data_IF_022408544103
#
_entry.id   IF_022408544103
#
_cell.length_a   1.000
_cell.length_b   1.000
_cell.length_c   1.000
_cell.angle_alpha   90.00
_cell.angle_beta   90.00
_cell.angle_gamma   90.00
#
_symmetry.space_group_name_H-M   'P 1'
#
loop_
_entity.id
_entity.type
_entity.pdbx_description
1 polymer ?
#
# COMPACT_ATOMS: atom_id res chain seq x y z
N UNK A 1 -9.26 0.29 -21.61
CA UNK A 1 -8.48 -1.04 -21.20
C UNK A 1 -9.56 -1.57 -20.23
N UNK A 2 -9.36 -2.92 -20.72
CA UNK A 2 -10.69 -4.05 -19.63
C UNK A 2 -9.35 -3.76 -18.04
N UNK A 3 -10.13 -3.32 -17.01
CA UNK A 3 -9.92 -3.89 -16.03
C UNK A 3 -9.46 -5.06 -15.93
N UNK A 4 -8.32 -5.33 -16.01
CA UNK A 4 -7.82 -6.55 -15.73
C UNK A 4 -8.10 -6.76 -13.78
N UNK A 5 -9.23 -7.46 -13.56
CA UNK A 5 -9.68 -8.02 -12.34
C UNK A 5 -8.23 -8.87 -11.64
N UNK A 6 -7.58 -8.25 -10.11
CA UNK A 6 -6.40 -8.93 -9.92
C UNK A 6 -7.29 -9.87 -8.47
N UNK A 7 -7.57 -11.30 -8.49
CA UNK A 7 -8.44 -12.24 -8.03
C UNK A 7 -7.58 -12.20 -6.55
N UNK A 8 -8.70 -12.79 -5.71
CA UNK A 8 -7.71 -13.59 -4.18
C UNK A 8 -6.19 -14.61 -4.68
N UNK A 9 -6.79 -15.61 -6.23
CA UNK A 9 -5.34 -16.44 -6.23
C UNK A 9 -4.66 -15.79 -6.80
N UNK A 10 -4.32 -14.98 -7.22
CA UNK A 10 -3.22 -13.57 -7.30
C UNK A 10 -2.61 -13.09 -5.92
N UNK A 11 -3.62 -12.83 -5.01
CA UNK A 11 -2.58 -11.79 -3.82
C UNK A 11 -1.73 -13.28 -2.85
N UNK A 12 -2.97 -14.66 -3.10
CA UNK A 12 -2.51 -15.99 -2.42
C UNK A 12 -1.21 -15.97 -2.62
N UNK A 13 -0.97 -16.21 -4.18
CA UNK A 13 0.54 -16.10 -4.41
C UNK A 13 1.26 -15.16 -4.56
N UNK A 14 1.16 -13.99 -4.76
CA UNK A 14 1.93 -13.57 -4.16
C UNK A 14 2.05 -12.78 -2.58
N UNK A 15 1.56 -12.94 -2.37
CA UNK A 15 1.89 -13.83 -0.42
C UNK A 15 2.43 -14.61 0.16
N UNK A 16 3.24 -15.58 -1.17
CA UNK A 16 4.14 -16.60 -0.65
C UNK A 16 5.50 -16.00 -0.88
N UNK A 17 5.62 -14.95 -1.12
CA UNK A 17 7.22 -14.51 -1.44
C UNK A 17 7.40 -13.11 -0.73
N UNK A 18 8.74 -12.88 -0.18
CA UNK A 18 8.94 -11.64 0.71
C UNK A 18 9.25 -10.33 -0.26
N UNK A 19 8.74 -9.20 0.04
CA UNK A 19 9.04 -7.91 -0.56
C UNK A 19 10.46 -7.49 -1.19
N UNK A 20 11.57 -8.30 -0.80
CA UNK A 20 12.71 -8.14 -2.04
C UNK A 20 12.93 -8.79 -3.00
N UNK A 21 12.00 -9.90 -3.04
CA UNK A 21 11.98 -10.86 -4.12
C UNK A 21 11.00 -10.37 -4.94
N UNK A 22 9.58 -9.74 -4.62
CA UNK A 22 9.06 -9.55 -5.41
C UNK A 22 9.28 -7.74 -6.34
N UNK A 23 10.01 -7.29 -5.37
CA UNK A 23 10.98 -6.04 -6.49
C UNK A 23 12.01 -6.82 -7.19
N UNK A 24 12.61 -7.67 -6.46
CA UNK A 24 14.01 -8.08 -7.86
C UNK A 24 13.00 -8.89 -9.15
N UNK A 25 11.56 -9.15 -9.46
CA UNK A 25 10.99 -9.22 -10.33
C UNK A 25 10.09 -8.53 -10.98
N UNK A 26 9.88 -7.39 -10.45
CA UNK A 26 9.55 -6.14 -10.70
C UNK A 26 10.59 -5.15 -11.77
N UNK A 27 11.43 -5.21 -11.29
CA UNK A 27 13.12 -5.35 -12.17
C UNK A 27 12.85 -5.22 -13.59
N UNK A 28 12.33 -6.72 -13.83
CA UNK A 28 12.57 -7.50 -15.08
C UNK A 28 11.98 -6.95 -16.31
N UNK A 29 10.97 -6.39 -15.86
CA UNK A 29 9.47 -5.66 -16.72
C UNK A 29 10.02 -4.24 -17.45
N UNK A 30 11.42 -3.68 -16.93
CA UNK A 30 11.51 -2.02 -16.62
C UNK A 30 10.89 -1.28 -16.23
N UNK A 31 9.69 -1.31 -16.29
CA UNK A 31 8.84 -0.09 -15.28
C UNK A 31 9.27 0.75 -14.56
N UNK A 32 10.13 0.57 -13.78
CA UNK A 32 10.55 1.10 -12.64
C UNK A 32 12.27 1.33 -12.60
N UNK A 33 13.09 2.17 -12.52
CA UNK A 33 14.23 2.08 -11.95
C UNK A 33 14.74 1.02 -10.96
N UNK A 34 15.86 0.29 -11.10
CA UNK A 34 16.55 -0.73 -10.42
C UNK A 34 16.68 -0.23 -8.96
N UNK A 35 16.43 1.12 -8.74
CA UNK A 35 16.62 1.64 -7.42
C UNK A 35 15.57 2.55 -6.05
N UNK A 36 14.48 2.12 -7.16
CA UNK A 36 13.24 2.45 -6.85
C UNK A 36 12.34 1.51 -6.71
N UNK A 37 10.99 1.57 -6.17
CA UNK A 37 9.73 0.79 -5.72
C UNK A 37 9.36 0.20 -4.55
N UNK A 38 10.62 0.12 -3.31
CA UNK A 38 10.55 0.22 -1.62
C UNK A 38 11.30 0.74 -1.03
N UNK A 39 9.96 0.52 -0.06
CA UNK A 39 10.18 1.49 1.46
C UNK A 39 12.01 1.38 1.41
N UNK A 40 12.09 2.41 2.39
CA UNK A 40 13.10 3.07 3.31
C UNK A 40 13.48 2.32 4.38
N UNK A 41 14.20 2.17 5.36
CA UNK A 41 14.54 1.89 6.50
C UNK A 41 14.12 2.39 7.83
N UNK A 42 13.21 3.28 7.34
CA UNK A 42 12.34 3.88 8.47
C UNK A 42 11.06 3.66 8.85
N UNK A 43 10.53 2.42 8.05
CA UNK A 43 9.45 1.87 7.99
C UNK A 43 9.79 0.19 8.53
N UNK A 44 9.23 0.18 9.67
CA UNK A 44 9.46 -1.15 10.22
C UNK A 44 7.89 -1.98 10.80
N UNK A 45 8.68 -3.29 10.48
CA UNK A 45 7.11 -4.23 10.73
C UNK A 45 6.82 -4.23 12.24
N UNK A 46 6.29 -4.16 12.79
CA UNK A 46 5.58 -4.00 14.06
C UNK A 46 5.13 -5.34 14.85
N UNK A 47 4.84 -6.15 13.65
CA UNK A 47 4.10 -7.66 13.80
C UNK A 47 5.01 -8.32 12.74
N UNK A 48 6.60 -9.05 13.16
CA UNK A 48 7.43 -9.35 12.36
C UNK A 48 6.82 -11.38 12.60
N UNK A 49 5.94 -11.70 13.12
CA UNK A 49 5.64 -12.92 13.77
C UNK A 49 4.48 -13.01 12.49
N UNK A 50 3.65 -12.17 12.09
CA UNK A 50 2.66 -12.46 11.40
C UNK A 50 2.83 -12.59 9.76
N UNK A 51 1.91 -13.57 8.92
CA UNK A 51 3.01 -13.63 7.61
C UNK A 51 2.48 -12.43 6.80
N UNK A 52 3.62 -12.16 5.50
CA UNK A 52 3.26 -11.44 4.88
C UNK A 52 1.66 -11.14 4.33
N UNK A 53 1.49 -9.75 4.31
CA UNK A 53 0.14 -9.15 3.64
C UNK A 53 0.69 -8.56 1.99
N UNK A 54 -0.72 -8.71 1.69
CA UNK A 54 -0.92 -8.59 0.02
C UNK A 54 -2.39 -7.85 -0.14
N UNK A 55 -2.38 -7.00 -0.92
CA UNK A 55 -3.43 -5.89 -1.04
C UNK A 55 -3.45 -4.69 -1.98
N UNK A 56 -4.42 -3.58 -1.86
CA UNK A 56 -4.42 -3.01 -2.85
C UNK A 56 -4.69 -1.28 -1.79
N UNK A 57 -3.87 -0.36 -1.83
CA UNK A 57 -3.34 0.81 -1.71
C UNK A 57 -4.33 1.33 -1.39
N UNK A 58 -5.10 1.89 -0.23
CA UNK A 58 -6.06 3.27 0.04
C UNK A 58 -4.95 4.88 0.59
N UNK A 59 -4.56 5.43 -0.36
CA UNK A 59 -3.32 6.35 -0.14
C UNK A 59 -3.81 7.15 0.32
N UNK A 60 -3.19 7.72 1.24
CA UNK A 60 -3.63 9.25 2.05
C UNK A 60 -2.31 10.14 2.14
N UNK A 61 -2.33 11.64 2.54
CA UNK A 61 -1.22 12.18 2.60
C UNK A 61 -1.62 12.85 4.27
N UNK A 62 -0.70 12.97 5.50
CA UNK A 62 -1.13 13.26 6.44
C UNK A 62 -0.12 14.36 7.01
N UNK A 63 -0.57 15.61 6.89
CA UNK A 63 0.75 16.41 7.45
C UNK A 63 0.27 16.93 8.80
N UNK A 64 1.45 16.40 9.45
CA UNK A 64 1.42 16.23 11.09
C UNK A 64 2.10 17.11 11.73
N UNK A 65 2.83 17.90 11.10
CA UNK A 65 3.80 18.93 11.73
C UNK A 65 3.49 20.14 11.27
N UNK A 66 2.22 20.24 10.57
CA UNK A 66 1.79 21.53 10.45
C UNK A 66 0.41 21.95 11.02
N UNK A 67 -0.39 22.98 11.74
CA UNK A 67 -1.74 23.30 11.54
C UNK A 67 -2.53 22.64 10.24
N UNK A 68 -3.53 21.94 10.84
CA UNK A 68 -4.24 21.61 9.42
C UNK A 68 -5.28 22.59 8.66
N UNK A 69 -4.97 22.77 7.23
CA UNK A 69 -5.71 23.88 6.26
C UNK A 69 -6.79 24.17 6.46
N UNK A 70 -7.66 23.20 7.45
CA UNK A 70 -8.94 23.46 7.57
C UNK A 70 -9.79 21.96 8.37
N UNK A 71 -10.91 22.02 8.74
CA UNK A 71 -11.42 21.09 9.59
C UNK A 71 -10.50 20.10 10.69
N UNK A 72 -10.59 19.14 11.12
CA UNK A 72 -10.05 18.08 12.04
C UNK A 72 -8.58 17.30 11.69
N UNK A 73 -7.67 17.20 11.49
CA UNK A 73 -6.21 16.60 11.26
C UNK A 73 -6.84 15.01 10.83
N UNK A 74 -7.93 14.99 11.78
CA UNK A 74 -8.65 13.51 11.53
C UNK A 74 -9.73 12.79 10.74
N UNK A 75 -10.63 14.17 10.02
CA UNK A 75 -11.48 14.62 9.50
C UNK A 75 -11.95 14.64 8.20
N UNK A 76 -10.80 13.47 7.47
CA UNK A 76 -11.37 12.84 6.50
C UNK A 76 -10.98 11.19 6.31
N UNK A 77 -11.01 10.99 7.55
CA UNK A 77 -10.57 9.59 8.42
C UNK A 77 -11.70 8.63 8.09
N UNK A 78 -12.86 9.26 7.82
CA UNK A 78 -14.03 8.78 8.05
C UNK A 78 -14.42 8.20 5.89
N UNK A 79 -14.33 9.36 5.65
CA UNK A 79 -14.44 9.05 4.34
C UNK A 79 -13.53 8.31 3.72
N UNK A 80 -11.82 8.07 4.17
CA UNK A 80 -11.29 7.04 3.55
C UNK A 80 -11.49 5.86 3.87
N UNK A 81 -11.93 5.31 5.11
CA UNK A 81 -12.14 3.77 5.51
C UNK A 81 -13.90 3.37 4.76
N UNK A 82 -14.44 4.96 4.42
CA UNK A 82 -15.85 4.68 3.70
C UNK A 82 -15.16 4.24 2.04
N UNK A 83 -14.00 4.36 1.65
CA UNK A 83 -13.65 4.61 -0.07
C UNK A 83 -12.79 2.96 0.13
N UNK A 84 -12.93 2.36 1.23
CA UNK A 84 -12.40 0.73 1.05
C UNK A 84 -13.51 -0.01 -0.37
N UNK A 85 -14.63 0.47 0.24
CA UNK A 85 -15.93 -0.47 -0.55
C UNK A 85 -15.20 -0.56 -2.10
N UNK A 86 -14.69 0.60 -2.06
CA UNK A 86 -14.20 1.00 -3.93
C UNK A 86 -13.13 0.28 -4.49
N UNK A 87 -12.74 -0.39 -3.42
CA UNK A 87 -11.03 -1.48 -3.97
C UNK A 87 -11.42 -2.47 -4.26
N UNK A 88 -11.02 -3.18 -5.14
CA UNK A 88 -10.97 -4.37 -5.82
C UNK A 88 -10.83 -5.50 -4.40
N UNK A 89 -10.47 -5.51 -3.26
CA UNK A 89 -10.45 -6.81 -2.36
C UNK A 89 -9.37 -5.75 -1.24
N UNK A 90 -8.73 -6.70 -0.47
CA UNK A 90 -8.07 -5.88 1.07
C UNK A 90 -8.01 -4.83 0.99
N UNK A 91 -8.12 -3.66 1.68
CA UNK A 91 -7.66 -2.22 1.63
C UNK A 91 -6.36 -2.23 2.66
N UNK A 92 -5.19 -1.57 1.85
CA UNK A 92 -4.03 -1.60 3.16
C UNK A 92 -3.85 0.29 2.95
N UNK A 93 -3.87 0.89 4.39
CA UNK A 93 -3.83 2.40 4.00
C UNK A 93 -2.28 2.25 4.25
N UNK A 94 -2.03 3.46 2.80
CA UNK A 94 -0.42 3.74 2.68
C UNK A 94 -0.74 5.66 3.14
N UNK A 95 -0.02 6.20 4.26
CA UNK A 95 0.24 6.84 4.40
C UNK A 95 1.62 7.49 4.10
N UNK A 96 1.69 9.07 3.61
CA UNK A 96 2.72 9.76 3.25
C UNK A 96 2.53 10.89 4.27
N UNK A 97 3.72 11.13 4.87
CA UNK A 97 3.57 12.35 6.52
C UNK A 97 4.21 13.88 5.36
#
# INVERSE_FOLDING_TARGET
>A
MPIMTIDQRTLDKLRQFDSPTICNVIELFDVVPRNAGYMNGDIQCNFPDLPPMVGFASTASFRSAAPPAGGDAYGSFEEQVAGFSELPGPAIIVFQD
#
